data_IF_117237884904
#
_entry.id   IF_117237884904
#
_cell.length_a   1.000
_cell.length_b   1.000
_cell.length_c   1.000
_cell.angle_alpha   90.00
_cell.angle_beta   90.00
_cell.angle_gamma   90.00
#
_symmetry.space_group_name_H-M   'P 1'
#
loop_
_entity.id
_entity.type
_entity.pdbx_description
1 polymer ?
#
# COMPACT_ATOMS: atom_id res chain seq x y z
N UNK A 1 -48.28 5.34 -21.40
CA UNK A 1 -47.15 6.47 -20.90
C UNK A 1 -46.85 6.37 -19.00
N UNK A 2 -46.18 5.49 -18.67
CA UNK A 2 -45.76 5.79 -17.36
C UNK A 2 -44.47 5.10 -17.67
N UNK A 3 -43.38 6.52 -17.81
CA UNK A 3 -42.10 6.01 -17.43
C UNK A 3 -41.46 5.71 -16.07
N UNK A 4 -41.19 5.09 -15.83
CA UNK A 4 -40.31 4.38 -14.59
C UNK A 4 -39.11 5.24 -14.57
N UNK A 5 -39.05 6.19 -13.90
CA UNK A 5 -38.00 7.03 -13.47
C UNK A 5 -36.96 5.71 -13.01
N UNK A 6 -35.55 5.94 -13.51
CA UNK A 6 -34.37 5.11 -13.44
C UNK A 6 -33.77 6.20 -12.04
N UNK A 7 -34.10 5.05 -10.81
CA UNK A 7 -33.56 5.99 -9.78
C UNK A 7 -31.97 5.75 -9.63
N UNK A 8 -31.23 6.85 -10.03
CA UNK A 8 -29.85 6.90 -9.43
C UNK A 8 -29.19 6.03 -8.37
N UNK A 9 -28.82 5.05 -8.50
CA UNK A 9 -28.01 4.14 -7.12
C UNK A 9 -27.31 5.66 -6.16
N UNK A 10 -27.59 5.84 -5.13
CA UNK A 10 -26.96 6.59 -4.00
C UNK A 10 -25.89 6.66 -3.69
N UNK A 11 -25.07 7.37 -4.49
CA UNK A 11 -23.52 7.71 -4.65
C UNK A 11 -23.26 7.84 -3.60
N UNK A 12 -22.31 7.37 -3.02
CA UNK A 12 -21.50 7.53 -1.46
C UNK A 12 -20.42 8.16 -1.59
N UNK A 13 -20.99 9.87 -1.69
CA UNK A 13 -20.08 11.26 -1.63
C UNK A 13 -19.53 11.48 -0.30
N UNK A 14 -18.80 9.79 0.40
CA UNK A 14 -18.15 9.89 1.75
C UNK A 14 -16.49 10.41 1.55
N UNK A 15 -15.43 10.94 2.00
CA UNK A 15 -14.63 11.09 2.16
C UNK A 15 -13.28 10.00 1.88
N UNK A 16 -14.25 8.61 1.97
CA UNK A 16 -13.75 7.57 0.86
C UNK A 16 -14.21 6.74 -0.58
N UNK A 17 -15.12 7.74 -1.08
CA UNK A 17 -15.32 8.18 -2.38
C UNK A 17 -14.00 8.38 -3.64
N UNK A 18 -13.64 9.48 -2.85
CA UNK A 18 -12.12 9.34 -3.88
C UNK A 18 -11.37 8.76 -3.53
N UNK A 19 -11.09 7.98 -3.05
CA UNK A 19 -9.94 6.79 -2.70
C UNK A 19 -10.45 5.89 -3.31
N UNK A 20 -11.71 5.37 -3.66
CA UNK A 20 -12.35 4.62 -4.53
C UNK A 20 -12.20 4.59 -5.93
N UNK A 21 -11.92 5.79 -6.11
CA UNK A 21 -11.72 6.22 -7.29
C UNK A 21 -10.38 6.16 -7.89
N UNK A 22 -9.33 6.18 -6.99
CA UNK A 22 -7.89 6.08 -7.68
C UNK A 22 -7.00 5.31 -8.23
N UNK A 23 -6.47 5.23 -8.85
CA UNK A 23 -6.04 3.86 -9.62
C UNK A 23 -4.93 3.33 -8.51
N UNK A 24 -5.21 2.09 -8.57
CA UNK A 24 -4.43 0.85 -7.22
C UNK A 24 -3.17 1.07 -7.20
N UNK A 25 -2.20 1.73 -7.95
CA UNK A 25 -0.78 1.87 -7.37
C UNK A 25 -1.31 3.49 -6.44
N UNK A 26 -1.69 4.28 -6.78
CA UNK A 26 -1.92 5.07 -6.22
C UNK A 26 -2.33 4.96 -4.97
N UNK A 27 -3.66 4.18 -5.02
CA UNK A 27 -4.22 3.43 -3.20
C UNK A 27 -2.83 2.96 -2.53
N UNK A 28 -1.99 2.34 -3.08
CA UNK A 28 -1.22 1.74 -2.48
C UNK A 28 -0.17 2.80 -1.93
N UNK A 29 0.40 3.15 -2.76
CA UNK A 29 1.48 4.19 -2.71
C UNK A 29 0.72 5.44 -1.37
N UNK A 30 -0.37 5.74 -1.39
CA UNK A 30 -1.29 6.32 -0.50
C UNK A 30 -1.41 5.76 1.18
N UNK A 31 -1.67 4.70 0.71
CA UNK A 31 -1.89 3.92 2.09
C UNK A 31 -0.37 3.71 2.94
N UNK A 32 0.71 3.01 1.84
CA UNK A 32 2.08 2.92 2.62
C UNK A 32 2.81 4.71 3.42
N UNK A 33 2.39 5.75 2.70
CA UNK A 33 2.66 7.08 3.06
C UNK A 33 2.00 6.98 4.32
N UNK A 34 1.07 6.83 4.44
CA UNK A 34 0.17 7.00 5.73
C UNK A 34 0.65 6.23 7.04
N UNK A 35 0.99 4.88 6.60
CA UNK A 35 1.70 4.01 7.41
C UNK A 35 3.15 4.49 7.63
N UNK A 36 3.78 4.90 6.82
CA UNK A 36 5.08 5.30 7.11
C UNK A 36 5.04 6.43 7.73
N UNK A 37 4.51 7.93 7.80
CA UNK A 37 4.16 9.00 8.44
C UNK A 37 4.07 8.46 10.05
N UNK A 38 2.98 7.43 10.14
CA UNK A 38 2.38 6.87 11.63
C UNK A 38 3.47 6.26 12.19
N UNK A 39 4.63 5.62 11.77
CA UNK A 39 5.97 5.05 11.85
C UNK A 39 6.98 6.16 12.50
N UNK A 40 7.11 6.74 11.24
CA UNK A 40 7.86 7.75 11.43
C UNK A 40 7.41 9.25 12.91
N UNK A 41 6.13 8.87 12.87
CA UNK A 41 5.97 9.94 14.08
C UNK A 41 5.96 9.12 14.86
N UNK A 42 5.46 7.89 14.92
CA UNK A 42 5.86 7.29 16.71
C UNK A 42 7.91 7.70 16.89
N UNK A 43 8.08 6.82 15.58
CA UNK A 43 9.98 7.01 15.85
C UNK A 43 10.51 8.31 16.16
N UNK A 44 9.78 9.19 16.00
CA UNK A 44 10.27 10.58 16.41
C UNK A 44 10.15 10.77 17.61
N UNK A 45 8.86 10.69 18.12
CA UNK A 45 8.01 10.39 19.21
C UNK A 45 8.74 9.90 20.64
N UNK A 46 9.25 8.84 20.14
CA UNK A 46 10.03 7.72 20.76
C UNK A 46 11.46 8.25 20.94
N UNK A 47 12.42 8.69 20.47
CA UNK A 47 13.40 9.85 19.87
C UNK A 47 13.56 11.13 20.99
N UNK A 48 12.46 11.57 21.01
CA UNK A 48 12.23 13.44 21.68
C UNK A 48 12.41 12.75 23.23
N UNK A 49 11.07 11.53 23.58
CA UNK A 49 11.00 11.29 24.85
C UNK A 49 12.55 10.70 25.34
N UNK A 50 13.59 9.85 24.50
CA UNK A 50 14.77 9.21 25.46
C UNK A 50 15.50 10.39 25.36
N UNK A 51 15.89 11.61 24.61
CA UNK A 51 16.40 12.73 24.97
C UNK A 51 16.06 13.29 25.80
N UNK A 52 14.93 13.62 26.28
CA UNK A 52 14.33 13.95 27.33
C UNK A 52 15.03 13.07 28.95
N UNK A 53 14.81 12.05 28.85
CA UNK A 53 15.38 10.86 29.62
C UNK A 53 17.37 11.43 29.80
N UNK A 54 17.77 11.61 28.22
CA UNK A 54 19.06 11.52 28.61
C UNK A 54 19.81 13.51 29.37
N UNK A 55 18.77 14.21 28.68
CA UNK A 55 18.84 15.18 29.92
C UNK A 55 19.05 15.75 31.13
N UNK A 56 17.52 14.49 31.70
CA UNK A 56 17.11 14.38 33.27
C UNK A 56 18.53 13.80 33.55
N UNK A 57 19.23 13.02 33.27
CA UNK A 57 20.24 12.07 33.66
C UNK A 57 21.88 13.16 33.77
N UNK A 58 21.68 13.89 33.12
CA UNK A 58 22.77 14.64 32.85
C UNK A 58 23.36 15.79 34.04
N UNK A 59 21.50 16.54 34.01
CA UNK A 59 21.31 17.07 35.11
C UNK A 59 21.54 16.40 36.39
N UNK A 60 21.26 15.22 36.62
CA UNK A 60 21.16 14.60 38.23
C UNK A 60 22.40 14.27 38.30
N UNK A 61 23.54 14.37 37.38
CA UNK A 61 25.00 14.17 37.38
C UNK A 61 25.75 15.87 37.94
N UNK A 62 25.68 16.33 36.65
CA UNK A 62 26.32 17.51 36.87
C UNK A 62 26.03 18.23 37.68
N UNK A 63 24.83 18.76 38.11
CA UNK A 63 24.00 19.58 38.97
C UNK A 63 23.57 19.47 40.14
N UNK A 64 23.15 18.12 40.33
CA UNK A 64 23.18 17.31 42.29
C UNK A 64 24.46 17.01 42.66
N UNK A 65 24.55 15.61 42.11
CA UNK A 65 25.11 14.83 42.53
C UNK A 65 27.31 15.64 42.69
N UNK A 66 27.28 16.45 41.80
CA UNK A 66 28.53 17.39 41.85
C UNK A 66 28.37 17.95 42.97
N UNK A 67 27.31 18.43 42.96
CA UNK A 67 27.10 19.59 43.84
C UNK A 67 27.04 19.30 45.29
N UNK A 68 26.09 18.28 45.71
CA UNK A 68 26.60 17.71 46.69
C UNK A 68 27.81 16.90 47.58
N UNK A 69 28.67 16.49 46.52
CA UNK A 69 30.05 15.91 46.24
C UNK A 69 31.39 16.85 46.95
N UNK A 70 30.70 18.34 46.48
CA UNK A 70 31.59 19.50 46.58
C UNK A 70 31.88 20.23 47.85
N UNK A 71 29.67 19.83 48.60
CA UNK A 71 30.23 20.34 49.81
C UNK A 71 30.66 19.30 50.96
N UNK A 72 30.75 17.94 50.47
CA UNK A 72 31.26 17.27 51.19
C UNK A 72 33.12 17.32 51.42
N UNK A 73 33.42 17.88 50.11
CA UNK A 73 34.55 18.20 50.50
C UNK A 73 34.96 19.41 51.01
N UNK A 74 33.90 20.67 51.08
CA UNK A 74 34.14 22.04 51.98
C UNK A 74 33.99 21.17 53.27
N UNK A 75 33.70 20.14 54.05
CA UNK A 75 33.26 19.77 55.12
C UNK A 75 34.60 19.27 55.81
N UNK A 76 35.24 18.19 54.77
CA UNK A 76 36.14 17.30 54.89
C UNK A 76 37.38 18.32 54.68
N UNK A 77 37.66 19.73 54.06
CA UNK A 77 38.76 20.81 54.07
C UNK A 77 38.49 21.48 55.04
N UNK A 78 37.19 21.78 55.86
CA UNK A 78 37.49 22.74 56.55
C UNK A 78 37.51 22.09 57.99
N UNK A 79 37.30 20.84 58.34
CA UNK A 79 37.59 19.71 59.19
C UNK A 79 39.30 19.68 59.47
N UNK A 80 39.51 19.54 58.51
CA UNK A 80 41.16 19.62 58.53
C UNK A 80 41.52 20.74 58.67
N UNK A 81 41.02 22.01 58.43
CA UNK A 81 41.88 23.23 58.65
C UNK A 81 41.53 23.36 60.39
N UNK A 82 40.24 23.09 60.86
CA UNK A 82 40.08 22.95 62.29
C UNK A 82 41.55 22.19 62.89
N UNK A 83 41.86 21.23 62.62
CA UNK A 83 42.78 20.39 63.10
C UNK A 83 44.03 21.32 63.19
N UNK A 84 44.57 21.85 61.77
CA UNK A 84 45.49 22.54 61.69
C UNK A 84 45.79 23.43 62.69
N UNK A 85 44.82 24.06 63.00
CA UNK A 85 44.58 25.38 64.01
C UNK A 85 45.05 25.24 65.46
N UNK A 86 44.72 23.80 65.95
CA UNK A 86 44.97 23.54 67.05
C UNK A 86 46.45 23.05 67.70
N UNK A 87 46.84 22.21 65.91
CA UNK A 87 48.44 21.82 65.95
C UNK A 87 49.18 22.53 66.35
N UNK A 88 49.36 23.66 65.26
CA UNK A 88 50.05 25.19 65.93
C UNK A 88 50.44 25.58 66.77
N UNK A 89 49.41 25.24 68.05
CA UNK A 89 49.81 25.36 69.54
C UNK A 89 49.94 24.43 70.09
N UNK A 90 50.54 23.12 69.75
CA UNK A 90 51.50 21.96 69.81
C UNK A 90 52.69 21.61 68.92
N UNK A 91 52.77 22.92 68.13
CA UNK A 91 53.93 22.35 67.08
C UNK A 91 55.41 22.54 67.86
N UNK A 92 56.47 21.73 67.81
CA UNK A 92 57.62 21.97 68.72
C UNK A 92 58.85 22.69 68.41
N UNK A 93 58.57 23.56 66.57
CA UNK A 93 59.94 24.04 65.72
C UNK A 93 58.97 24.83 65.10
N UNK A 94 59.56 25.95 64.68
CA UNK A 94 59.65 27.16 64.19
C UNK A 94 59.00 26.47 62.42
N UNK A 95 59.69 25.64 62.01
CA UNK A 95 59.41 24.92 60.92
C UNK A 95 58.42 24.65 60.78
N UNK A 96 58.03 23.63 61.90
CA UNK A 96 56.59 22.79 61.83
C UNK A 96 54.97 23.99 61.86
N UNK A 97 55.47 25.21 62.80
CA UNK A 97 54.15 25.95 62.85
C UNK A 97 54.38 26.72 61.28
N UNK A 98 55.35 27.15 60.50
CA UNK A 98 55.17 27.74 59.35
C UNK A 98 54.63 26.69 58.35
N UNK A 99 54.87 25.37 58.34
CA UNK A 99 54.34 24.29 57.24
C UNK A 99 52.83 24.39 57.33
N UNK A 100 52.83 24.59 58.98
CA UNK A 100 50.96 24.64 59.53
C UNK A 100 50.24 25.56 58.93
N UNK A 101 50.79 27.14 59.04
CA UNK A 101 50.46 27.63 58.44
C UNK A 101 50.05 27.98 57.18
N UNK A 102 51.34 27.50 55.90
CA UNK A 102 51.05 26.78 54.86
C UNK A 102 49.99 26.38 54.45
N UNK A 103 49.77 25.26 55.24
CA UNK A 103 48.54 24.05 55.07
C UNK A 103 47.26 24.75 55.13
N UNK A 104 46.93 25.70 56.26
CA UNK A 104 45.73 26.38 56.19
C UNK A 104 45.78 27.24 54.79
N UNK A 105 46.26 27.66 55.12
CA UNK A 105 46.23 29.00 53.53
C UNK A 105 46.07 27.63 52.12
N UNK A 106 46.88 26.63 52.31
CA UNK A 106 46.08 25.95 50.71
C UNK A 106 44.28 25.41 51.37
N UNK A 107 44.45 25.17 52.33
CA UNK A 107 43.21 24.36 52.65
C UNK A 107 42.37 25.46 52.68
N UNK A 108 42.20 26.85 52.89
CA UNK A 108 41.54 27.60 52.67
C UNK A 108 41.14 28.14 51.44
N UNK A 109 42.05 28.27 50.33
CA UNK A 109 42.31 27.96 48.84
C UNK A 109 41.03 26.47 48.31
N UNK A 110 41.38 25.88 49.08
CA UNK A 110 40.80 24.57 48.55
C UNK A 110 39.67 24.53 48.85
N UNK A 111 38.57 25.23 50.07
CA UNK A 111 37.31 25.85 50.42
C UNK A 111 37.02 26.50 49.80
N UNK A 112 37.55 27.56 49.26
CA UNK A 112 37.11 28.60 48.06
C UNK A 112 36.78 28.09 46.91
N UNK A 113 37.35 27.13 46.15
CA UNK A 113 37.45 26.45 45.31
C UNK A 113 36.14 25.41 45.37
N UNK A 114 35.72 24.92 46.45
CA UNK A 114 34.92 23.90 46.24
C UNK A 114 33.24 25.00 46.42
N UNK A 115 33.16 25.92 47.13
CA UNK A 115 32.68 26.93 47.36
C UNK A 115 32.00 27.57 45.82
N UNK A 116 32.98 27.78 44.91
CA UNK A 116 32.87 28.15 43.84
C UNK A 116 32.71 27.17 42.92
N UNK A 117 33.31 25.69 42.62
CA UNK A 117 32.54 24.55 42.21
C UNK A 117 31.01 24.08 42.34
N UNK A 118 30.65 24.26 43.87
CA UNK A 118 29.45 23.96 44.15
C UNK A 118 28.16 24.83 43.68
N UNK A 119 28.85 26.37 43.49
CA UNK A 119 27.99 27.45 42.86
C UNK A 119 27.95 27.57 41.76
N UNK A 120 28.76 26.70 40.71
CA UNK A 120 28.23 26.57 39.25
C UNK A 120 27.44 25.41 38.97
N UNK A 121 27.92 24.58 40.19
CA UNK A 121 27.14 23.01 39.76
C UNK A 121 26.05 22.85 39.61
N UNK A 122 25.53 23.67 40.93
CA UNK A 122 23.86 23.78 41.93
C UNK A 122 23.03 24.55 40.92
N UNK A 123 22.33 23.95 40.70
CA UNK A 123 20.86 24.85 40.16
C UNK A 123 19.72 24.60 40.78
N UNK A 124 19.64 24.68 42.79
CA UNK A 124 18.76 24.38 43.31
C UNK A 124 17.96 26.08 43.74
N UNK A 125 16.77 26.26 44.12
CA UNK A 125 16.06 27.28 44.11
C UNK A 125 16.74 28.01 45.84
N UNK A 126 16.93 27.04 46.50
CA UNK A 126 17.22 27.32 47.90
C UNK A 126 18.64 27.57 48.18
N UNK A 127 19.69 28.16 48.34
CA UNK A 127 20.78 28.51 48.71
C UNK A 127 21.14 29.10 50.09
N UNK A 128 19.93 29.00 50.86
CA UNK A 128 20.09 29.42 52.14
C UNK A 128 21.20 28.81 53.44
N UNK A 129 21.43 27.63 53.22
CA UNK A 129 22.54 26.82 53.87
C UNK A 129 24.43 27.58 52.79
N UNK A 130 24.08 27.59 51.79
CA UNK A 130 25.19 28.10 51.08
C UNK A 130 25.87 29.62 51.64
N UNK A 131 24.65 30.41 51.26
CA UNK A 131 24.95 31.90 52.14
C UNK A 131 25.64 31.78 53.82
N UNK A 132 24.64 31.17 54.52
CA UNK A 132 25.55 30.76 55.88
C UNK A 132 26.77 30.04 55.65
N UNK A 133 27.25 29.52 54.79
CA UNK A 133 28.37 28.86 54.81
C UNK A 133 29.31 30.01 54.75
N UNK A 134 29.02 30.27 53.35
CA UNK A 134 30.10 31.35 53.33
C UNK A 134 30.17 32.78 53.93
N UNK A 135 29.20 33.52 54.66
CA UNK A 135 29.33 34.36 55.41
C UNK A 135 29.63 33.51 57.30
N UNK A 136 29.52 32.32 57.31
CA UNK A 136 30.08 31.94 58.97
C UNK A 136 31.50 32.20 58.31
N UNK A 137 31.74 31.32 57.17
CA UNK A 137 33.03 31.32 56.92
C UNK A 137 34.10 32.10 56.63
N UNK A 138 33.69 33.17 56.56
CA UNK A 138 34.80 34.50 56.19
C UNK A 138 34.56 35.19 57.89
N UNK A 139 33.43 35.04 58.30
CA UNK A 139 33.62 35.63 59.86
C UNK A 139 34.85 34.21 60.78
N UNK A 140 34.77 33.39 60.49
CA UNK A 140 35.67 32.43 61.00
C UNK A 140 36.76 32.59 60.84
N UNK A 141 37.44 32.72 59.30
CA UNK A 141 38.83 33.35 59.46
C UNK A 141 38.95 34.56 59.66
N UNK A 142 38.18 35.77 59.75
CA UNK A 142 38.71 37.13 60.33
C UNK A 142 38.86 36.37 62.15
N UNK A 143 38.25 35.89 62.67
CA UNK A 143 38.38 35.57 64.20
C UNK A 143 39.61 34.39 64.08
N UNK A 144 40.14 33.91 63.60
CA UNK A 144 41.06 32.87 63.52
C UNK A 144 42.73 34.08 63.15
N UNK A 145 42.64 34.26 61.97
CA UNK A 145 44.05 35.27 62.03
C UNK A 145 43.70 36.96 62.58
N UNK A 146 43.03 37.57 62.80
CA UNK A 146 43.22 38.58 63.43
C UNK A 146 43.16 38.04 65.51
N UNK A 147 43.02 37.36 66.29
CA UNK A 147 42.78 37.33 67.46
C UNK A 147 43.38 35.77 68.19
N UNK A 148 42.62 34.63 66.99
CA UNK A 148 43.20 33.20 67.46
C UNK A 148 44.52 33.15 67.13
N UNK A 149 44.95 33.06 65.78
CA UNK A 149 46.41 32.72 65.54
C UNK A 149 47.55 33.83 66.61
N UNK A 150 47.06 34.91 66.57
CA UNK A 150 48.14 36.07 67.53
C UNK A 150 48.58 35.42 68.86
N UNK A 151 47.22 35.22 69.49
CA UNK A 151 46.95 34.35 70.66
C UNK A 151 47.92 32.85 70.82
N UNK A 152 47.89 31.90 69.64
CA UNK A 152 49.06 30.69 69.54
C UNK A 152 50.73 31.37 68.98
N UNK A 153 50.63 32.22 68.29
CA UNK A 153 52.22 32.54 68.39
C UNK A 153 52.39 33.60 68.84
N UNK A 154 52.00 34.00 70.36
CA UNK A 154 52.27 34.59 71.22
C UNK A 154 52.34 33.44 73.04
N UNK A 155 51.83 32.25 72.38
CA UNK A 155 52.01 31.19 73.35
C UNK A 155 51.17 31.36 74.19
N UNK A 156 50.16 31.88 74.42
CA UNK A 156 48.84 32.33 75.71
C UNK A 156 47.86 30.95 75.12
N UNK A 157 48.37 29.60 75.07
CA UNK A 157 47.65 29.01 74.78
C UNK A 157 46.24 29.20 75.85
N UNK A 158 46.07 29.32 77.18
CA UNK A 158 45.18 29.22 78.31
C UNK A 158 43.94 30.27 77.24
N UNK A 159 44.64 31.65 77.26
CA UNK A 159 43.82 32.00 75.89
C UNK A 159 42.63 32.24 74.96
N UNK A 160 43.98 31.18 74.52
CA UNK A 160 43.28 30.85 73.05
C UNK A 160 42.16 29.63 73.04
N UNK A 161 42.42 28.95 74.04
CA UNK A 161 41.28 27.89 74.35
C UNK A 161 39.77 28.39 74.97
N UNK A 162 40.07 29.10 75.66
CA UNK A 162 38.57 30.15 75.63
C UNK A 162 38.16 31.01 74.51
N UNK A 163 38.96 31.51 73.57
CA UNK A 163 38.67 32.28 72.82
C UNK A 163 38.01 31.50 71.29
N UNK A 164 39.07 30.39 71.47
CA UNK A 164 38.60 28.75 70.54
C UNK A 164 36.78 28.66 70.97
N UNK A 165 36.76 28.23 72.47
CA UNK A 165 35.64 27.63 72.48
C UNK A 165 34.36 28.84 72.33
N UNK A 166 34.75 30.39 72.76
CA UNK A 166 33.34 31.09 73.06
C UNK A 166 32.93 31.89 71.42
N UNK A 167 34.12 31.83 70.77
CA UNK A 167 33.96 32.47 69.55
C UNK A 167 34.26 31.16 68.04
N UNK A 168 35.24 30.63 67.90
CA UNK A 168 35.39 29.85 66.95
C UNK A 168 34.46 28.20 66.87
N UNK A 169 34.44 27.54 67.98
CA UNK A 169 33.40 26.12 68.23
C UNK A 169 32.18 26.73 67.82
N UNK A 170 31.04 27.81 68.26
CA UNK A 170 30.06 28.38 67.74
C UNK A 170 29.73 28.32 66.14
N UNK A 171 30.84 29.13 65.33
CA UNK A 171 30.86 29.25 64.24
C UNK A 171 31.18 28.09 63.15
N UNK A 172 31.81 26.94 64.26
CA UNK A 172 32.14 25.91 63.46
C UNK A 172 30.95 24.97 63.50
N UNK A 173 30.14 25.19 64.45
CA UNK A 173 29.13 23.99 64.62
C UNK A 173 27.85 24.81 63.55
N UNK A 174 28.09 26.12 63.57
CA UNK A 174 26.70 26.78 62.30
C UNK A 174 26.90 26.66 60.99
N UNK A 175 28.40 26.33 60.93
CA UNK A 175 28.74 25.76 59.53
C UNK A 175 28.58 24.77 59.06
N UNK A 176 29.10 23.57 60.32
CA UNK A 176 28.60 22.57 59.80
C UNK A 176 27.03 22.09 60.04
N UNK A 177 26.05 22.63 60.58
CA UNK A 177 24.69 23.09 60.19
C UNK A 177 24.15 23.50 58.95
N UNK A 178 24.89 24.57 58.18
CA UNK A 178 24.57 25.07 57.06
C UNK A 178 24.83 23.98 56.04
N UNK A 179 26.12 23.42 56.12
CA UNK A 179 26.31 22.24 55.20
C UNK A 179 25.58 21.12 54.78
N UNK A 180 25.24 21.01 56.37
CA UNK A 180 23.94 19.56 56.61
C UNK A 180 22.57 20.41 55.63
N UNK A 181 22.23 21.35 55.93
CA UNK A 181 20.98 21.76 55.45
C UNK A 181 20.73 22.15 53.67
N UNK A 182 22.14 22.51 53.29
CA UNK A 182 22.31 22.52 52.27
C UNK A 182 22.01 21.67 51.22
N UNK A 183 22.86 20.30 51.79
CA UNK A 183 23.06 19.08 51.03
C UNK A 183 21.67 18.40 51.30
N UNK A 184 20.46 18.54 52.28
CA UNK A 184 19.35 18.21 52.75
C UNK A 184 18.36 19.03 51.79
N UNK A 185 18.39 20.42 51.20
CA UNK A 185 18.33 20.88 50.57
C UNK A 185 18.28 20.43 48.57
N UNK A 186 19.62 19.94 48.45
CA UNK A 186 19.86 18.92 47.35
C UNK A 186 19.60 17.92 47.18
N UNK A 187 19.58 17.35 48.27
CA UNK A 187 18.82 15.90 48.40
C UNK A 187 17.47 16.05 47.99
N UNK A 188 16.95 16.62 48.42
CA UNK A 188 14.93 16.61 48.37
C UNK A 188 14.71 17.61 47.24
N UNK A 189 15.18 18.41 45.88
CA UNK A 189 14.92 18.73 44.77
C UNK A 189 15.17 17.82 43.99
N UNK A 190 16.32 16.34 44.39
CA UNK A 190 16.47 15.66 43.32
C UNK A 190 16.13 14.26 43.81
N UNK A 191 15.62 14.40 45.19
CA UNK A 191 14.23 13.02 45.14
C UNK A 191 12.56 13.75 44.27
N UNK A 192 12.68 15.04 44.21
CA UNK A 192 11.62 15.54 43.35
C UNK A 192 11.69 15.74 41.68
N UNK A 193 13.03 15.94 41.52
CA UNK A 193 13.28 15.45 39.91
C UNK A 193 13.32 14.30 39.50
N UNK A 194 13.74 13.35 40.77
CA UNK A 194 13.50 11.85 40.23
C UNK A 194 12.09 11.29 40.06
N UNK A 195 11.24 12.30 41.08
CA UNK A 195 9.71 11.75 41.13
C UNK A 195 9.14 12.49 40.14
N UNK A 196 9.21 13.20 39.55
CA UNK A 196 8.87 14.04 38.35
C UNK A 196 9.35 13.00 36.95
N UNK A 197 10.63 12.40 36.65
CA UNK A 197 11.17 11.89 35.85
C UNK A 197 10.49 10.55 35.91
N UNK A 198 9.78 9.75 36.64
CA UNK A 198 9.31 8.69 37.02
C UNK A 198 7.96 8.92 36.91
N UNK A 199 7.05 9.58 36.75
CA UNK A 199 5.70 9.92 36.45
C UNK A 199 5.62 10.73 34.85
N UNK A 200 7.20 11.12 34.25
CA UNK A 200 7.34 11.56 32.82
C UNK A 200 7.64 10.25 32.14
N UNK A 201 8.31 9.64 33.26
CA UNK A 201 8.74 8.25 31.91
C UNK A 201 7.52 7.30 31.95
N UNK A 202 6.49 7.49 32.84
CA UNK A 202 4.84 6.14 32.70
C UNK A 202 4.47 6.97 31.75
N UNK A 203 4.02 8.36 31.89
CA UNK A 203 3.10 9.05 30.57
C UNK A 203 4.07 9.16 29.30
N UNK A 204 5.09 8.52 29.05
CA UNK A 204 5.75 8.87 27.95
C UNK A 204 5.23 7.24 27.65
N UNK A 205 5.73 6.28 28.67
CA UNK A 205 5.07 4.58 27.63
C UNK A 205 3.55 4.74 27.54
N UNK A 206 2.92 5.52 28.30
CA UNK A 206 1.39 5.60 27.83
C UNK A 206 0.87 5.74 26.71
N UNK A 207 1.48 7.35 26.04
CA UNK A 207 1.49 7.46 25.19
C UNK A 207 2.31 7.22 24.20
N UNK A 208 3.28 6.24 23.88
CA UNK A 208 3.98 5.44 23.10
C UNK A 208 2.89 4.67 22.68
N UNK A 209 2.62 3.64 23.49
CA UNK A 209 2.36 2.44 23.30
C UNK A 209 0.55 2.51 22.71
N UNK A 210 0.11 4.28 23.48
CA UNK A 210 -1.09 4.45 23.09
C UNK A 210 -1.04 4.79 21.49
N UNK A 211 -0.24 5.35 20.88
CA UNK A 211 0.09 5.54 19.61
C UNK A 211 0.74 4.23 19.14
N UNK A 212 1.06 3.41 19.41
CA UNK A 212 1.57 2.26 18.18
C UNK A 212 0.10 1.73 18.52
N UNK A 213 -0.42 1.37 19.76
CA UNK A 213 -2.17 0.66 19.40
C UNK A 213 -3.04 1.40 18.40
N UNK A 214 -3.01 3.21 18.51
CA UNK A 214 -3.75 3.52 17.29
C UNK A 214 -3.27 3.79 15.68
N UNK A 215 -1.70 3.57 16.14
CA UNK A 215 -1.31 3.11 14.42
C UNK A 215 -1.40 1.47 13.98
N UNK A 216 -1.21 0.82 15.06
CA UNK A 216 -1.18 -0.85 14.45
C UNK A 216 -2.99 -0.72 13.81
N UNK A 217 -4.40 -0.31 15.06
CA UNK A 217 -5.83 -0.46 14.44
C UNK A 217 -5.88 0.61 12.83
N UNK A 218 -4.97 1.69 13.05
CA UNK A 218 -5.44 2.39 11.44
C UNK A 218 -4.54 1.76 10.28
N UNK A 219 -3.76 0.64 10.36
CA UNK A 219 -3.14 -0.15 9.41
C UNK A 219 -4.00 -1.48 9.58
N UNK A 220 -4.25 -2.14 10.40
CA UNK A 220 -5.56 -2.72 10.17
C UNK A 220 -6.40 -2.37 9.17
N UNK A 221 -7.24 -1.47 9.71
CA UNK A 221 -8.19 -0.77 9.31
C UNK A 221 -7.91 -0.56 7.54
N UNK A 222 -6.52 -0.18 6.99
CA UNK A 222 -6.52 -0.04 5.67
C UNK A 222 -5.98 -0.71 4.98
N UNK A 223 -5.30 -2.04 6.04
CA UNK A 223 -5.31 -2.99 5.24
C UNK A 223 -6.51 -3.80 5.09
N UNK A 224 -8.01 -4.17 5.62
CA UNK A 224 -8.94 -4.23 5.45
C UNK A 224 -9.49 -3.73 4.26
N UNK A 225 -9.75 -2.53 4.16
CA UNK A 225 -10.39 -1.57 3.02
C UNK A 225 -9.26 -1.71 1.66
N UNK A 226 -8.02 -1.83 1.46
CA UNK A 226 -7.31 -2.49 0.78
C UNK A 226 -7.78 -3.45 0.10
N UNK A 227 -7.89 -5.06 1.14
CA UNK A 227 -7.85 -5.71 0.74
C UNK A 227 -9.45 -6.42 0.37
N UNK A 228 -10.41 -5.49 0.79
CA UNK A 228 -11.94 -5.82 0.06
C UNK A 228 -12.43 -4.12 -1.21
N UNK A 229 -11.48 -3.29 -1.30
CA UNK A 229 -11.35 -2.86 -2.69
C UNK A 229 -10.82 -3.47 -3.95
N UNK A 230 -9.36 -4.02 -3.51
CA UNK A 230 -8.95 -4.28 -4.42
C UNK A 230 -9.44 -6.00 -5.01
N UNK A 231 -8.88 -6.84 -3.67
CA UNK A 231 -8.86 -8.72 -3.75
C UNK A 231 -10.57 -9.02 -3.98
N UNK A 232 -11.43 -8.33 -3.68
CA UNK A 232 -12.71 -9.08 -3.74
C UNK A 232 -13.54 -8.59 -5.45
N UNK A 233 -12.87 -7.63 -6.12
CA UNK A 233 -13.51 -7.12 -7.56
C UNK A 233 -12.82 -7.96 -8.61
N UNK A 234 -11.61 -8.31 -7.93
CA UNK A 234 -10.50 -9.10 -8.75
C UNK A 234 -10.96 -10.38 -8.87
N UNK A 235 -11.78 -10.63 -7.62
CA UNK A 235 -11.67 -12.30 -7.27
C UNK A 235 -13.18 -12.26 -8.19
N UNK A 236 -13.86 -11.68 -7.90
CA UNK A 236 -15.27 -11.67 -9.28
C UNK A 236 -14.92 -11.61 -10.82
N UNK A 237 -14.07 -10.60 -10.62
CA UNK A 237 -13.81 -10.60 -12.10
C UNK A 237 -13.30 -12.45 -12.85
N UNK A 238 -12.56 -12.93 -11.63
CA UNK A 238 -11.84 -14.26 -12.09
C UNK A 238 -13.28 -15.31 -12.01
N UNK A 239 -13.96 -15.06 -11.43
CA UNK A 239 -15.49 -15.62 -11.56
C UNK A 239 -15.99 -15.56 -12.79
N UNK A 240 -16.40 -14.26 -13.31
CA UNK A 240 -17.03 -14.25 -14.44
C UNK A 240 -16.41 -14.97 -15.61
N UNK A 241 -15.10 -14.76 -15.86
CA UNK A 241 -14.45 -15.45 -16.73
C UNK A 241 -14.40 -16.51 -16.59
N UNK A 242 -13.97 -17.43 -15.28
CA UNK A 242 -14.53 -18.36 -15.77
C UNK A 242 -15.67 -19.36 -16.27
N UNK A 243 -16.43 -18.34 -15.95
CA UNK A 243 -18.08 -18.44 -16.87
C UNK A 243 -17.92 -18.73 -17.84
N UNK A 244 -17.27 -17.57 -18.71
CA UNK A 244 -17.45 -17.48 -19.79
C UNK A 244 -16.37 -18.16 -20.79
N UNK A 245 -15.30 -18.75 -19.80
CA UNK A 245 -14.78 -20.02 -20.54
C UNK A 245 -15.89 -21.20 -20.09
N UNK A 246 -16.53 -21.28 -20.09
CA UNK A 246 -17.32 -22.46 -19.96
C UNK A 246 -18.56 -21.90 -20.75
N UNK A 247 -18.60 -21.27 -21.35
CA UNK A 247 -19.42 -21.11 -22.74
C UNK A 247 -20.82 -19.87 -21.67
N UNK A 248 -20.84 -19.56 -20.74
CA UNK A 248 -21.65 -18.77 -19.85
C UNK A 248 -21.68 -16.88 -20.52
N UNK A 249 -22.19 -16.60 -21.44
CA UNK A 249 -22.70 -15.28 -21.99
C UNK A 249 -23.29 -14.66 -20.91
N UNK A 250 -24.08 -14.83 -20.37
CA UNK A 250 -25.34 -14.53 -19.22
C UNK A 250 -24.73 -13.70 -18.25
N UNK A 251 -24.00 -13.92 -17.57
CA UNK A 251 -23.01 -12.59 -16.94
C UNK A 251 -22.42 -11.50 -16.66
N UNK A 252 -22.86 -10.20 -16.67
CA UNK A 252 -22.29 -9.03 -16.48
C UNK A 252 -21.07 -8.88 -15.48
N UNK A 253 -20.35 -8.18 -15.18
CA UNK A 253 -19.58 -8.17 -13.70
C UNK A 253 -20.23 -6.59 -13.34
N UNK A 254 -20.73 -6.51 -12.25
CA UNK A 254 -21.20 -5.24 -12.04
C UNK A 254 -20.00 -4.37 -10.70
N UNK A 255 -19.58 -3.56 -11.37
CA UNK A 255 -17.99 -2.94 -10.63
C UNK A 255 -17.84 -1.58 -11.17
N UNK A 256 -18.71 -0.38 -9.86
CA UNK A 256 -19.10 0.84 -9.98
C UNK A 256 -17.90 1.25 -9.49
N UNK A 257 -16.77 1.26 -9.68
CA UNK A 257 -15.32 2.13 -10.10
C UNK A 257 -14.42 2.70 -11.26
N UNK A 258 -13.74 3.64 -10.74
CA UNK A 258 -12.98 4.13 -12.28
C UNK A 258 -11.51 4.10 -12.18
N UNK A 259 -11.64 2.74 -11.65
CA UNK A 259 -10.22 2.72 -11.56
C UNK A 259 -9.53 1.52 -12.44
N UNK A 260 -8.32 1.05 -11.98
CA UNK A 260 -7.99 -0.02 -12.97
C UNK A 260 -8.88 -1.96 -13.17
N UNK A 261 -9.42 -1.37 -12.06
CA UNK A 261 -10.22 -2.53 -11.82
C UNK A 261 -11.93 -2.46 -12.91
N UNK A 262 -11.93 -1.35 -12.45
CA UNK A 262 -13.48 -0.63 -13.30
C UNK A 262 -13.04 -0.42 -15.12
N UNK A 263 -11.82 -0.66 -15.17
CA UNK A 263 -11.57 -0.09 -16.54
C UNK A 263 -11.84 -1.88 -17.01
N UNK A 264 -10.83 -3.11 -16.51
CA UNK A 264 -11.36 -4.10 -16.79
C UNK A 264 -12.44 -5.03 -16.51
N UNK A 265 -13.36 -4.48 -15.50
CA UNK A 265 -14.39 -5.08 -16.23
C UNK A 265 -15.68 -4.02 -17.27
N UNK A 266 -15.40 -3.24 -17.49
CA UNK A 266 -16.10 -2.76 -18.71
C UNK A 266 -15.33 -3.41 -20.06
N UNK A 267 -14.33 -3.76 -20.30
CA UNK A 267 -13.61 -4.26 -21.03
C UNK A 267 -14.15 -5.46 -21.14
N UNK A 268 -14.67 -6.54 -20.13
CA UNK A 268 -14.72 -8.30 -20.09
C UNK A 268 -15.85 -7.76 -20.33
N UNK A 269 -16.97 -6.61 -20.00
CA UNK A 269 -18.37 -6.98 -20.14
C UNK A 269 -18.73 -6.60 -21.88
N UNK A 270 -17.75 -5.72 -22.58
CA UNK A 270 -18.04 -5.41 -24.07
C UNK A 270 -17.20 -6.62 -24.77
N UNK A 271 -16.49 -7.33 -24.47
CA UNK A 271 -16.19 -8.50 -24.79
C UNK A 271 -16.72 -9.65 -24.76
N UNK A 272 -18.15 -9.79 -23.99
CA UNK A 272 -18.83 -10.63 -23.54
C UNK A 272 -19.94 -10.60 -24.33
N UNK A 273 -20.37 -8.59 -24.41
CA UNK A 273 -21.15 -8.96 -25.42
C UNK A 273 -21.31 -8.85 -27.14
N UNK A 274 -19.86 -8.55 -27.42
CA UNK A 274 -19.68 -9.10 -28.84
C UNK A 274 -19.24 -10.22 -29.13
N UNK A 275 -19.15 -11.13 -28.29
CA UNK A 275 -18.83 -12.72 -28.14
C UNK A 275 -20.51 -13.42 -28.47
N UNK A 276 -21.53 -12.91 -27.21
CA UNK A 276 -22.39 -13.31 -27.75
C UNK A 276 -23.00 -13.05 -28.64
N UNK A 277 -23.08 -11.47 -29.09
CA UNK A 277 -23.46 -10.93 -30.76
C UNK A 277 -23.08 -11.94 -31.77
N UNK A 278 -21.31 -12.43 -31.88
CA UNK A 278 -21.35 -13.11 -32.77
C UNK A 278 -22.20 -14.61 -33.05
N UNK A 279 -22.09 -15.44 -31.46
CA UNK A 279 -22.62 -16.43 -31.57
C UNK A 279 -24.58 -16.63 -31.76
N UNK A 280 -24.98 -15.50 -31.51
CA UNK A 280 -26.55 -15.30 -31.98
C UNK A 280 -26.03 -15.13 -33.83
N UNK A 281 -25.50 -14.47 -34.01
CA UNK A 281 -24.78 -14.32 -35.52
C UNK A 281 -24.92 -15.67 -36.45
N UNK A 282 -23.89 -16.78 -36.02
CA UNK A 282 -23.63 -17.85 -36.21
C UNK A 282 -25.12 -18.74 -36.27
N UNK A 283 -25.36 -18.27 -35.21
CA UNK A 283 -26.95 -19.24 -35.02
C UNK A 283 -28.08 -18.70 -35.88
N UNK A 284 -28.18 -17.96 -36.18
CA UNK A 284 -29.31 -16.78 -37.50
C UNK A 284 -28.72 -17.46 -38.54
N UNK A 285 -27.40 -17.20 -38.75
CA UNK A 285 -26.61 -18.59 -40.19
C UNK A 285 -26.85 -19.53 -40.67
N UNK A 286 -26.68 -20.48 -39.22
CA UNK A 286 -26.92 -21.80 -39.20
C UNK A 286 -28.99 -22.14 -39.29
N UNK A 287 -29.34 -21.73 -39.05
CA UNK A 287 -30.81 -21.74 -39.69
C UNK A 287 -31.03 -21.30 -40.93
N UNK A 288 -31.48 -20.19 -40.91
CA UNK A 288 -31.06 -20.03 -42.41
C UNK A 288 -30.02 -20.73 -43.78
N UNK A 289 -28.86 -21.27 -43.25
CA UNK A 289 -28.30 -22.57 -43.74
C UNK A 289 -29.07 -23.84 -44.00
N UNK A 290 -29.49 -24.13 -42.65
CA UNK A 290 -30.59 -25.25 -42.55
C UNK A 290 -32.12 -25.02 -43.39
N UNK A 291 -32.53 -23.90 -43.17
CA UNK A 291 -33.86 -23.46 -44.38
C UNK A 291 -33.23 -23.93 -46.01
N UNK A 292 -32.09 -23.02 -46.31
CA UNK A 292 -31.65 -23.39 -47.83
C UNK A 292 -31.36 -25.13 -48.47
N UNK A 293 -30.86 -25.67 -47.06
CA UNK A 293 -30.53 -27.04 -47.59
C UNK A 293 -32.09 -28.12 -47.60
N UNK A 294 -33.01 -27.64 -46.96
CA UNK A 294 -33.98 -28.06 -47.16
C UNK A 294 -34.74 -28.06 -48.26
N UNK A 295 -34.60 -26.19 -48.79
CA UNK A 295 -35.42 -25.83 -50.10
C UNK A 295 -34.30 -26.71 -51.19
N UNK A 296 -33.46 -26.66 -51.20
CA UNK A 296 -32.32 -27.26 -52.34
C UNK A 296 -32.99 -29.03 -52.24
N UNK A 297 -32.88 -29.78 -50.98
CA UNK A 297 -33.42 -31.05 -50.93
C UNK A 297 -34.61 -31.01 -52.08
N UNK A 298 -35.81 -30.12 -51.29
CA UNK A 298 -36.92 -30.12 -52.32
C UNK A 298 -36.26 -29.71 -53.69
N UNK A 299 -35.93 -29.18 -54.33
CA UNK A 299 -35.25 -28.74 -55.58
C UNK A 299 -35.04 -30.00 -56.25
N UNK A 300 -33.78 -30.21 -55.84
CA UNK A 300 -33.66 -31.56 -56.34
C UNK A 300 -33.91 -33.45 -56.70
N UNK A 301 -35.21 -33.07 -55.54
CA UNK A 301 -36.28 -33.94 -55.49
C UNK A 301 -36.70 -33.85 -56.77
N UNK A 302 -37.49 -32.69 -56.96
CA UNK A 302 -38.12 -32.45 -57.97
C UNK A 302 -37.61 -32.34 -59.38
N UNK A 303 -36.08 -32.06 -59.71
CA UNK A 303 -35.20 -32.12 -60.66
C UNK A 303 -35.59 -33.73 -61.02
N UNK A 304 -35.00 -34.79 -60.16
CA UNK A 304 -35.11 -36.12 -60.36
C UNK A 304 -36.42 -36.58 -60.75
N UNK A 305 -37.67 -36.12 -60.38
CA UNK A 305 -38.61 -36.34 -61.08
C UNK A 305 -39.04 -35.96 -62.57
N UNK A 306 -38.70 -34.44 -62.99
CA UNK A 306 -38.59 -33.95 -63.70
C UNK A 306 -38.06 -34.98 -64.83
N UNK A 307 -36.25 -35.06 -64.67
CA UNK A 307 -35.29 -35.76 -65.39
C UNK A 307 -36.15 -37.32 -65.59
N UNK A 308 -36.67 -38.02 -64.98
CA UNK A 308 -37.44 -39.27 -65.26
C UNK A 308 -38.93 -38.96 -66.34
N UNK A 309 -39.52 -37.99 -65.98
CA UNK A 309 -40.94 -38.03 -67.06
C UNK A 309 -39.73 -37.74 -68.27
N UNK A 310 -39.08 -36.55 -68.37
CA UNK A 310 -37.69 -35.87 -69.81
C UNK A 310 -37.39 -37.24 -70.02
N UNK A 311 -36.82 -38.43 -69.54
CA UNK A 311 -36.60 -39.57 -69.77
C UNK A 311 -37.58 -40.80 -70.36
N UNK A 312 -38.70 -40.85 -69.83
CA UNK A 312 -39.95 -41.46 -70.06
C UNK A 312 -40.60 -40.88 -71.57
N UNK A 313 -40.10 -39.56 -71.92
CA UNK A 313 -41.14 -38.69 -73.03
C UNK A 313 -39.97 -39.12 -74.02
N UNK A 314 -38.40 -39.04 -74.17
CA UNK A 314 -37.33 -39.16 -75.14
C UNK A 314 -37.91 -41.00 -75.58
N UNK A 315 -38.06 -41.57 -74.23
CA UNK A 315 -38.43 -43.00 -75.00
C UNK A 315 -39.82 -43.01 -76.03
N UNK A 316 -40.51 -42.53 -75.41
CA UNK A 316 -41.75 -42.33 -76.01
C UNK A 316 -41.56 -41.86 -77.95
N UNK A 317 -40.93 -40.74 -77.95
CA UNK A 317 -39.93 -40.07 -79.15
C UNK A 317 -39.82 -40.76 -80.03
N UNK A 318 -38.50 -41.61 -79.22
CA UNK A 318 -37.48 -42.91 -80.06
C UNK A 318 -38.72 -43.81 -80.84
N UNK A 319 -39.56 -44.37 -79.85
CA UNK A 319 -40.57 -45.17 -80.17
C UNK A 319 -41.43 -44.45 -81.41
N UNK A 320 -41.95 -43.20 -81.28
CA UNK A 320 -42.46 -42.73 -82.71
C UNK A 320 -41.37 -42.17 -83.57
N UNK A 321 -40.68 -42.49 -83.46
CA UNK A 321 -39.36 -42.35 -84.42
C UNK A 321 -39.04 -43.34 -85.48
N UNK A 322 -39.10 -44.82 -84.61
CA UNK A 322 -39.16 -45.58 -85.09
C UNK A 322 -40.40 -46.24 -85.59
N UNK A 323 -41.30 -46.13 -85.48
CA UNK A 323 -42.56 -46.41 -85.84
C UNK A 323 -42.80 -45.34 -87.45
N UNK A 324 -42.48 -44.10 -87.15
CA UNK A 324 -42.30 -43.13 -88.33
C UNK A 324 -41.27 -43.85 -89.41
N UNK A 325 -39.93 -44.45 -89.13
CA UNK A 325 -38.81 -44.80 -89.81
C UNK A 325 -39.99 -46.39 -90.47
N UNK A 326 -40.22 -46.86 -89.91
CA UNK A 326 -41.19 -48.69 -90.51
C UNK A 326 -42.07 -47.99 -91.40
N UNK A 327 -43.03 -46.80 -91.36
CA UNK A 327 -44.01 -46.20 -92.04
C UNK A 327 -43.04 -45.94 -93.56
N UNK A 328 -42.08 -45.04 -92.84
CA UNK A 328 -41.56 -44.83 -94.23
C UNK A 328 -40.92 -45.46 -94.89
N UNK A 329 -40.53 -46.82 -94.81
CA UNK A 329 -39.69 -48.07 -95.34
C UNK A 329 -41.29 -48.34 -96.24
N UNK A 330 -42.25 -48.24 -95.05
CA UNK A 330 -43.38 -49.12 -96.21
C UNK A 330 -43.84 -48.27 -97.25
N UNK A 331 -43.99 -46.78 -97.23
CA UNK A 331 -44.19 -45.98 -98.17
C UNK A 331 -43.11 -46.18 -99.10
N UNK A 332 -42.16 -45.96 -99.13
CA UNK A 332 -40.81 -46.36 -100.37
C UNK A 332 -41.10 -47.62 -100.87
N UNK A 333 -41.54 -49.14 -100.53
CA UNK A 333 -42.23 -50.10 -101.03
C UNK A 333 -43.53 -49.95 -101.32
N UNK A 334 -44.24 -49.42 -101.49
CA UNK A 334 -45.15 -48.92 -101.91
C UNK A 334 -45.11 -47.57 -103.30
N UNK A 335 -44.24 -47.02 -103.44
CA UNK A 335 -43.40 -46.48 -104.28
C UNK A 335 -42.88 -47.53 -105.65
N UNK A 336 -41.68 -48.03 -105.01
CA UNK A 336 -40.83 -48.96 -105.50
C UNK A 336 -42.11 -49.90 -106.33
N UNK A 337 -43.74 -50.09 -106.14
CA UNK A 337 -44.41 -50.84 -106.87
C UNK A 337 -44.81 -50.14 -107.52
N UNK A 338 -45.64 -48.89 -107.51
CA UNK A 338 -46.33 -48.38 -107.94
C UNK A 338 -45.16 -47.99 -109.03
N UNK A 339 -43.98 -47.51 -108.84
CA UNK A 339 -43.03 -47.06 -110.27
C UNK A 339 -42.91 -48.83 -111.30
N UNK A 340 -43.22 -49.82 -110.49
CA UNK A 340 -43.48 -50.82 -112.00
C UNK A 340 -44.53 -51.08 -112.02
N UNK A 341 -46.18 -50.59 -111.63
CA UNK A 341 -47.10 -50.38 -112.00
C UNK A 341 -47.17 -49.40 -113.14
N UNK A 342 -46.17 -48.01 -113.17
CA UNK A 342 -46.62 -46.96 -113.98
C UNK A 342 -45.49 -47.36 -115.51
N UNK A 343 -44.60 -48.31 -115.31
CA UNK A 343 -43.61 -49.16 -115.96
C UNK A 343 -44.44 -50.09 -117.22
N UNK A 344 -45.52 -50.68 -116.51
CA UNK A 344 -46.29 -51.82 -117.14
C UNK A 344 -47.35 -51.15 -117.95
N UNK A 345 -47.99 -50.07 -117.00
CA UNK A 345 -49.18 -49.19 -117.78
C UNK A 345 -48.46 -48.08 -119.62
N UNK A 346 -47.41 -47.77 -118.92
CA UNK A 346 -46.45 -47.22 -119.85
C UNK A 346 -46.22 -48.32 -121.18
N UNK A 347 -46.14 -49.56 -120.95
CA UNK A 347 -45.81 -50.48 -121.80
C UNK A 347 -46.79 -50.95 -122.53
N UNK A 348 -48.43 -51.16 -121.87
CA UNK A 348 -49.08 -51.46 -121.88
C UNK A 348 -50.11 -50.45 -122.85
N UNK A 349 -49.70 -49.49 -122.90
CA UNK A 349 -50.32 -48.11 -123.43
C UNK A 349 -49.41 -47.80 -125.05
N UNK A 350 -48.28 -48.09 -124.55
CA UNK A 350 -47.18 -48.40 -126.08
C UNK A 350 -47.59 -49.65 -127.09
N UNK A 351 -47.93 -50.52 -126.46
CA UNK A 351 -48.58 -51.43 -126.58
C UNK A 351 -49.88 -51.29 -127.81
N UNK A 352 -50.74 -50.61 -126.58
CA UNK A 352 -51.97 -50.13 -127.51
C UNK A 352 -51.74 -49.45 -128.86
N UNK A 353 -51.16 -48.18 -128.45
CA UNK A 353 -50.63 -47.23 -129.62
C UNK A 353 -50.11 -48.11 -130.88
N UNK A 354 -49.46 -49.31 -130.58
CA UNK A 354 -49.12 -49.81 -131.66
C UNK A 354 -50.09 -50.69 -132.42
N UNK A 355 -51.09 -51.31 -131.72
CA UNK A 355 -52.07 -51.72 -131.91
C UNK A 355 -53.11 -51.12 -133.03
N UNK A 356 -53.44 -49.39 -132.21
CA UNK A 356 -54.08 -48.77 -133.21
C UNK A 356 -52.90 -48.06 -134.09
N UNK A 357 -52.16 -47.84 -134.20
CA UNK A 357 -51.41 -47.50 -135.71
C UNK A 357 -51.33 -48.42 -136.51
N UNK A 358 -51.28 -50.10 -136.18
CA UNK A 358 -51.70 -51.47 -137.08
C UNK A 358 -52.93 -51.22 -137.64
N UNK A 359 -54.28 -50.61 -137.13
CA UNK A 359 -55.48 -50.42 -137.15
C UNK A 359 -55.77 -49.64 -138.08
N UNK A 360 -55.12 -48.64 -138.21
CA UNK A 360 -55.06 -47.43 -138.91
C UNK A 360 -54.24 -47.89 -140.00
N UNK A 361 -53.38 -48.48 -140.64
CA UNK A 361 -52.60 -49.18 -141.83
C UNK A 361 -53.74 -49.98 -142.31
N UNK A 362 -54.44 -51.05 -141.36
CA UNK A 362 -55.11 -51.54 -142.12
C UNK A 362 -56.46 -50.71 -142.64
N UNK A 363 -56.95 -49.90 -142.09
CA UNK A 363 -57.56 -49.04 -142.93
C UNK A 363 -57.63 -48.35 -144.46
N UNK A 364 -56.01 -48.17 -144.34
CA UNK A 364 -55.56 -47.34 -145.37
C UNK A 364 -55.60 -48.16 -146.83
N UNK A 365 -54.85 -49.62 -146.39
CA UNK A 365 -54.94 -50.53 -147.59
C UNK A 365 -56.03 -50.59 -148.23
N UNK A 366 -57.78 -50.12 -148.04
CA UNK A 366 -58.76 -51.02 -148.67
C UNK A 366 -59.82 -50.17 -149.06
N UNK A 367 -58.73 -48.66 -149.37
CA UNK A 367 -59.15 -47.74 -150.92
C UNK A 367 -58.86 -47.87 -152.03
#
# INVERSE_FOLDING_TARGET
MTTTADNPARRATGPFGFFRDLKTARKLLASFLVLIAIMTGIGLLGLSKLATVNTQLDSMYHNRLVAVDTLGRVEARFEALRFRLVDYTIAPTPDAKQRILTRIGELDGLVDDALATFKEASTSADHSGYDRIVTDMALYRQVRDTELLPLAQAGRVAEFVILHEERITPLAVSIAEAIDLQIEVENDEAEQALTAAEADYSASLTTIVGALVVGAVLGLVMALTLGRLISRPLARTVEVLQGVAAGRLDRTLDVDTRDEVGDMARALNEAIDKIGSAMRGIGANAQTLAAASEELSATSGQMSSNAEESAAQAGAVSAAAEQVSSNVQTVAAGTEEMGASIREIATNAAEASAVAARAVTAVETTS
#
